data_IF_901756907503
#
_entry.id   IF_901756907503
#
_cell.length_a   1.000
_cell.length_b   1.000
_cell.length_c   1.000
_cell.angle_alpha   90.00
_cell.angle_beta   90.00
_cell.angle_gamma   90.00
#
_symmetry.space_group_name_H-M   'P 1'
#
loop_
_entity.id
_entity.type
_entity.pdbx_description
1 polymer ?
#
# COMPACT_ATOMS: atom_id res chain seq x y z
N UNK A 1 -2.87 -2.18 44.43
CA UNK A 1 -3.12 -0.82 44.25
C UNK A 1 -3.82 0.33 44.23
N UNK A 2 -3.87 1.19 44.56
CA UNK A 2 -5.43 2.21 44.78
C UNK A 2 -6.75 1.44 45.35
N UNK A 3 -6.71 0.77 46.96
CA UNK A 3 -7.17 0.41 47.44
C UNK A 3 -8.72 2.05 47.99
N UNK A 4 -8.12 3.17 47.58
CA UNK A 4 -8.93 4.35 48.12
C UNK A 4 -9.47 5.08 46.73
N UNK A 5 -8.99 5.08 45.67
CA UNK A 5 -9.89 5.66 44.26
C UNK A 5 -11.12 4.35 44.02
N UNK A 6 -10.82 3.09 44.58
CA UNK A 6 -12.26 2.34 44.72
C UNK A 6 -13.77 2.78 45.78
N UNK A 7 -12.84 3.34 47.02
CA UNK A 7 -13.63 4.13 48.01
C UNK A 7 -14.37 5.86 47.36
N UNK A 8 -13.28 6.02 46.46
CA UNK A 8 -14.00 7.78 46.19
C UNK A 8 -14.84 7.44 44.69
N UNK A 9 -14.47 6.00 44.02
CA UNK A 9 -15.95 5.79 42.76
C UNK A 9 -16.87 5.48 43.60
N UNK A 10 -17.31 5.19 44.61
CA UNK A 10 -18.38 4.98 45.23
C UNK A 10 -19.51 6.43 45.51
N UNK A 11 -18.54 7.45 45.87
CA UNK A 11 -19.12 9.08 45.93
C UNK A 11 -19.16 9.89 45.29
N UNK A 12 -18.06 9.16 44.42
CA UNK A 12 -18.07 10.66 42.80
C UNK A 12 -17.44 9.56 42.26
N UNK A 13 -17.61 9.65 40.38
CA UNK A 13 -17.12 8.69 39.57
C UNK A 13 -15.89 9.01 39.07
N UNK A 14 -15.09 8.71 39.15
CA UNK A 14 -13.61 8.99 39.30
C UNK A 14 -13.13 9.06 37.60
N UNK A 15 -13.95 8.16 36.69
CA UNK A 15 -14.05 8.44 35.35
C UNK A 15 -14.42 9.96 34.62
N UNK A 16 -14.70 10.65 35.35
CA UNK A 16 -15.09 11.95 34.84
C UNK A 16 -14.24 13.32 35.50
N UNK A 17 -13.36 12.50 35.87
CA UNK A 17 -12.30 13.69 37.67
C UNK A 17 -11.80 14.71 36.33
N UNK A 18 -11.18 13.91 35.29
CA UNK A 18 -10.27 14.95 34.02
C UNK A 18 -11.46 16.61 33.60
N UNK A 19 -12.18 15.52 33.42
CA UNK A 19 -13.20 16.91 32.94
C UNK A 19 -13.96 17.62 33.65
N UNK A 20 -14.16 17.01 34.75
CA UNK A 20 -14.39 18.17 35.77
C UNK A 20 -13.30 19.28 36.29
N UNK A 21 -12.16 18.43 36.14
CA UNK A 21 -10.61 19.25 36.57
C UNK A 21 -10.80 20.29 35.81
N UNK A 22 -10.96 20.00 33.97
CA UNK A 22 -11.43 21.51 33.07
C UNK A 22 -12.19 22.51 33.39
N UNK A 23 -13.24 21.68 33.92
CA UNK A 23 -14.64 22.65 33.76
C UNK A 23 -14.23 23.78 34.81
N UNK A 24 -13.40 22.88 36.39
CA UNK A 24 -13.04 23.68 37.50
C UNK A 24 -11.80 24.85 37.00
N UNK A 25 -10.57 24.38 36.17
CA UNK A 25 -10.03 25.97 35.51
C UNK A 25 -10.45 26.41 34.91
N UNK A 26 -11.54 25.87 34.40
CA UNK A 26 -11.91 27.20 33.27
C UNK A 26 -12.97 28.34 34.04
N UNK A 27 -13.49 28.14 35.00
CA UNK A 27 -13.67 29.01 35.94
C UNK A 27 -12.99 29.74 36.44
N UNK A 28 -11.96 28.86 37.11
CA UNK A 28 -11.11 29.56 38.39
C UNK A 28 -10.31 31.14 36.94
N UNK A 29 -9.96 30.21 35.70
CA UNK A 29 -9.16 31.16 34.60
C UNK A 29 -10.02 32.33 34.11
N UNK A 30 -11.80 31.98 34.44
CA UNK A 30 -12.42 33.08 33.68
C UNK A 30 -12.51 34.01 34.96
N UNK A 31 -12.19 33.50 36.42
CA UNK A 31 -12.54 34.62 37.50
C UNK A 31 -11.48 35.46 37.52
N UNK A 32 -10.27 34.89 37.23
CA UNK A 32 -9.02 35.44 37.20
C UNK A 32 -8.96 36.75 35.95
N UNK A 33 -9.33 36.00 34.65
CA UNK A 33 -9.96 37.16 33.71
C UNK A 33 -10.29 38.45 33.52
N UNK A 34 -11.59 38.21 34.25
CA UNK A 34 -12.39 39.26 34.74
C UNK A 34 -12.19 40.41 36.12
N UNK A 35 -11.41 39.50 36.91
CA UNK A 35 -10.85 40.12 38.28
C UNK A 35 -10.01 40.94 38.06
N UNK A 36 -8.80 40.27 36.82
CA UNK A 36 -7.39 40.68 36.74
C UNK A 36 -7.19 41.17 35.49
N UNK A 37 -7.39 41.25 34.50
CA UNK A 37 -7.56 40.82 32.78
C UNK A 37 -6.31 39.71 32.95
N UNK A 38 -6.08 38.43 33.71
CA UNK A 38 -4.99 37.57 33.25
C UNK A 38 -6.12 36.32 33.08
N UNK A 39 -5.47 35.32 32.36
CA UNK A 39 -5.71 34.20 32.07
C UNK A 39 -6.78 33.63 30.81
N UNK A 40 -7.28 34.99 30.21
CA UNK A 40 -8.19 34.91 29.10
C UNK A 40 -8.30 33.87 27.79
N UNK A 41 -7.05 33.45 27.64
CA UNK A 41 -6.46 32.05 27.28
C UNK A 41 -6.99 31.00 27.81
N UNK A 42 -6.23 30.66 29.03
CA UNK A 42 -6.26 29.56 29.63
C UNK A 42 -7.89 29.08 29.70
N UNK A 43 -8.92 30.37 29.82
CA UNK A 43 -10.39 30.01 30.56
C UNK A 43 -10.67 29.66 28.62
N UNK A 44 -10.43 30.02 27.80
CA UNK A 44 -10.89 29.40 26.03
C UNK A 44 -10.22 28.68 26.15
N UNK A 45 -9.39 27.75 26.45
CA UNK A 45 -9.00 26.74 26.01
C UNK A 45 -9.89 25.40 26.85
N UNK A 46 -9.81 25.63 28.29
CA UNK A 46 -10.10 24.99 29.10
C UNK A 46 -12.05 24.86 28.96
N UNK A 47 -12.74 26.23 28.31
CA UNK A 47 -13.88 26.18 27.95
C UNK A 47 -14.05 25.08 26.44
N UNK A 48 -13.38 24.95 26.01
CA UNK A 48 -13.15 24.41 24.65
C UNK A 48 -12.92 22.65 25.44
N UNK A 49 -12.10 22.33 26.10
CA UNK A 49 -12.26 20.76 26.71
C UNK A 49 -13.61 20.80 27.74
N UNK A 50 -13.72 21.55 28.23
CA UNK A 50 -14.91 21.39 29.00
C UNK A 50 -16.54 21.18 27.81
N UNK A 51 -16.51 21.47 26.98
CA UNK A 51 -17.61 22.04 25.78
C UNK A 51 -17.39 20.33 25.36
N UNK A 52 -16.27 19.67 24.76
CA UNK A 52 -15.32 18.59 24.13
C UNK A 52 -16.05 17.72 25.12
N UNK A 53 -15.86 17.54 26.58
CA UNK A 53 -15.74 16.56 27.68
C UNK A 53 -17.77 16.38 27.94
N UNK A 54 -18.46 17.67 27.64
CA UNK A 54 -19.46 17.26 27.71
C UNK A 54 -20.57 16.86 26.22
N UNK A 55 -19.98 16.73 25.24
CA UNK A 55 -19.88 16.35 23.89
C UNK A 55 -19.65 14.86 23.92
N UNK A 56 -18.79 14.15 24.81
CA UNK A 56 -18.30 12.83 24.94
C UNK A 56 -19.12 12.23 25.65
N UNK A 57 -19.92 12.52 26.78
CA UNK A 57 -20.76 12.42 27.27
C UNK A 57 -21.87 12.01 27.00
N UNK A 58 -22.48 13.09 26.54
CA UNK A 58 -23.66 12.65 25.63
C UNK A 58 -23.79 11.76 24.73
N UNK A 59 -22.86 11.63 23.84
CA UNK A 59 -22.70 11.03 22.59
C UNK A 59 -23.14 9.45 23.01
N UNK A 60 -23.39 8.67 22.35
CA UNK A 60 -23.43 7.13 22.35
C UNK A 60 -22.77 6.14 21.30
N UNK A 61 -21.77 6.55 20.53
CA UNK A 61 -21.66 6.35 19.86
C UNK A 61 -19.87 5.51 19.90
N UNK A 62 -20.03 5.97 21.12
CA UNK A 62 -18.18 5.63 21.49
C UNK A 62 -17.98 5.60 22.98
N UNK A 63 -18.46 4.39 23.38
CA UNK A 63 -17.91 4.00 25.04
C UNK A 63 -17.02 4.34 25.54
N UNK A 64 -15.88 4.35 24.83
CA UNK A 64 -14.98 4.76 25.92
C UNK A 64 -14.49 6.41 25.88
N UNK A 65 -15.24 7.13 25.05
CA UNK A 65 -15.64 8.89 25.19
C UNK A 65 -16.16 8.76 26.28
N UNK A 66 -17.13 8.17 25.85
CA UNK A 66 -18.56 8.59 27.11
C UNK A 66 -18.54 8.10 28.78
N UNK A 67 -17.44 6.96 28.71
CA UNK A 67 -16.83 6.81 29.98
C UNK A 67 -15.71 7.57 30.11
N UNK A 68 -14.82 8.18 29.57
CA UNK A 68 -13.19 8.92 30.02
C UNK A 68 -13.34 10.40 29.06
N UNK A 69 -14.44 11.28 29.21
CA UNK A 69 -14.57 12.80 28.61
C UNK A 69 -12.97 13.52 28.33
N UNK A 70 -12.84 13.47 27.66
CA UNK A 70 -11.64 14.84 27.30
C UNK A 70 -10.14 14.01 27.24
N UNK A 71 -10.03 12.95 28.58
CA UNK A 71 -8.71 11.97 28.07
C UNK A 71 -9.06 10.84 27.32
N UNK A 72 -10.42 10.26 26.77
CA UNK A 72 -10.33 9.42 26.06
C UNK A 72 -10.23 9.57 24.56
N UNK A 73 -9.50 10.81 24.29
CA UNK A 73 -9.12 11.44 23.14
C UNK A 73 -7.42 11.23 22.55
N UNK A 74 -7.05 11.14 24.09
CA UNK A 74 -5.54 11.16 24.12
C UNK A 74 -5.26 9.49 23.53
N UNK A 75 -5.79 8.84 24.39
CA UNK A 75 -5.96 7.68 23.67
C UNK A 75 -5.87 6.87 22.15
N UNK A 76 -7.11 7.57 21.43
CA UNK A 76 -7.06 7.69 20.21
C UNK A 76 -5.89 8.04 19.55
N UNK A 77 -5.11 9.61 20.01
CA UNK A 77 -4.29 9.87 19.85
C UNK A 77 -2.71 9.05 19.75
N UNK A 78 -2.52 8.42 20.67
CA UNK A 78 -1.29 7.47 21.01
C UNK A 78 -2.07 6.22 19.86
N UNK A 79 -3.04 5.91 19.78
CA UNK A 79 -3.01 4.43 18.95
C UNK A 79 -2.86 4.94 17.63
N UNK A 80 -3.10 6.44 17.18
CA UNK A 80 -3.13 7.03 15.92
C UNK A 80 -1.25 6.72 15.72
N UNK A 81 -0.75 6.94 16.43
CA UNK A 81 0.54 7.63 16.25
C UNK A 81 1.63 6.69 16.72
N UNK A 82 1.27 5.12 17.12
CA UNK A 82 1.46 3.95 17.79
C UNK A 82 2.49 3.29 16.63
N UNK A 83 1.43 3.30 15.14
CA UNK A 83 2.45 2.45 14.20
C UNK A 83 3.77 3.22 13.92
N UNK A 84 3.83 4.36 14.31
CA UNK A 84 5.35 5.00 13.75
C UNK A 84 6.28 4.98 14.77
N UNK A 85 5.32 5.53 16.54
CA UNK A 85 6.37 4.74 17.52
C UNK A 85 6.73 3.25 17.46
N UNK A 86 6.19 2.83 17.19
CA UNK A 86 7.27 1.04 16.86
C UNK A 86 8.14 1.33 16.44
N UNK A 87 7.35 1.21 14.86
CA UNK A 87 8.15 0.85 13.62
C UNK A 87 9.40 1.71 13.71
N UNK A 88 9.78 2.62 14.54
CA UNK A 88 11.40 3.94 14.85
C UNK A 88 11.81 4.00 15.85
N UNK A 89 10.67 3.96 16.88
CA UNK A 89 11.27 3.53 18.00
C UNK A 89 11.85 2.34 19.02
N UNK A 90 10.05 1.19 19.00
CA UNK A 90 10.53 0.29 19.71
C UNK A 90 10.70 -1.18 18.87
N UNK A 91 10.69 -1.24 18.03
CA UNK A 91 10.91 -2.65 17.37
C UNK A 91 12.48 -2.49 17.47
N UNK A 92 12.21 -3.91 17.30
CA UNK A 92 13.55 -5.13 17.36
C UNK A 92 14.17 -5.05 16.06
N UNK A 93 15.56 -5.55 16.16
CA UNK A 93 15.77 -5.61 14.72
C UNK A 93 15.64 -6.62 13.57
N UNK A 94 14.83 -7.61 14.72
CA UNK A 94 14.47 -9.20 13.97
C UNK A 94 12.87 -9.46 14.35
N UNK A 95 12.41 -8.71 14.79
CA UNK A 95 10.73 -8.46 15.17
C UNK A 95 9.64 -8.44 14.10
N UNK A 96 9.93 -7.65 13.02
CA UNK A 96 8.77 -7.70 12.10
C UNK A 96 8.47 -8.30 11.58
N UNK A 97 7.29 -8.73 10.44
CA UNK A 97 7.09 -9.21 9.65
C UNK A 97 6.34 -8.83 8.35
N UNK A 98 6.68 -8.97 7.40
CA UNK A 98 7.32 -10.06 6.39
C UNK A 98 8.83 -9.83 6.75
N UNK A 99 9.17 -8.47 6.67
CA UNK A 99 10.73 -7.85 7.09
C UNK A 99 10.84 -7.37 7.99
N UNK A 100 12.15 -7.89 8.62
CA UNK A 100 12.63 -7.45 9.89
C UNK A 100 13.38 -6.04 9.60
N UNK A 101 13.43 -5.40 10.49
CA UNK A 101 14.03 -3.81 10.77
C UNK A 101 15.42 -4.12 9.64
N UNK A 102 16.37 -4.98 9.95
CA UNK A 102 17.57 -5.03 9.18
C UNK A 102 17.43 -5.15 8.23
N UNK A 103 16.09 -6.08 7.69
CA UNK A 103 16.37 -6.32 6.09
C UNK A 103 15.88 -4.75 5.59
N UNK A 104 14.92 -4.16 5.79
CA UNK A 104 14.23 -3.10 5.60
C UNK A 104 15.25 -1.87 5.67
N UNK A 105 16.54 -1.85 6.73
CA UNK A 105 17.78 -1.15 6.71
C UNK A 105 18.39 -1.02 5.64
N UNK A 106 18.97 -2.27 5.32
CA UNK A 106 19.54 -2.89 3.70
C UNK A 106 18.56 -1.76 2.58
N UNK A 107 17.78 -2.10 2.35
CA UNK A 107 17.04 -1.30 1.45
C UNK A 107 17.20 0.12 1.47
N UNK A 108 17.28 0.72 2.74
CA UNK A 108 17.08 1.80 2.47
C UNK A 108 18.45 2.67 2.66
N UNK A 109 19.59 1.73 2.77
CA UNK A 109 21.16 2.62 2.97
C UNK A 109 21.29 1.82 1.26
N UNK A 110 20.99 0.95 0.75
CA UNK A 110 21.08 0.84 -0.98
C UNK A 110 20.28 1.91 -1.44
N UNK A 111 19.69 2.74 -1.00
CA UNK A 111 18.43 3.28 -1.82
C UNK A 111 19.22 5.05 -1.52
N UNK A 112 19.88 4.63 -0.84
CA UNK A 112 20.84 6.42 -0.45
C UNK A 112 22.19 5.97 -0.91
N UNK A 113 22.24 4.97 -1.41
CA UNK A 113 23.90 5.11 -1.60
C UNK A 113 25.00 4.81 -0.56
N UNK A 114 24.48 4.49 0.36
CA UNK A 114 25.23 4.50 1.51
C UNK A 114 26.27 2.74 1.81
N UNK A 115 27.38 3.69 2.18
CA UNK A 115 28.43 1.70 2.35
C UNK A 115 27.78 1.38 3.42
N UNK A 116 27.90 -0.19 2.87
CA UNK A 116 28.04 -1.52 4.18
C UNK A 116 28.88 -0.60 5.61
N UNK A 117 28.26 -0.40 6.32
CA UNK A 117 29.30 -0.16 7.96
C UNK A 117 28.69 -1.55 8.39
N UNK A 118 28.19 -2.64 8.26
CA UNK A 118 28.10 -3.47 9.09
C UNK A 118 29.40 -4.48 8.65
N UNK A 119 29.91 -5.76 9.49
CA UNK A 119 30.92 -6.50 9.25
C UNK A 119 30.08 -7.66 8.74
N UNK A 120 30.45 -8.68 7.36
CA UNK A 120 30.22 -9.65 7.10
C UNK A 120 29.39 -10.69 8.95
N UNK A 121 28.58 -11.31 8.61
CA UNK A 121 27.80 -11.97 9.87
C UNK A 121 26.36 -11.69 9.94
N UNK A 122 26.00 -12.70 10.42
CA UNK A 122 24.28 -12.50 10.81
C UNK A 122 24.19 -12.45 12.49
N UNK A 123 23.24 -11.55 12.43
CA UNK A 123 22.56 -11.41 13.93
C UNK A 123 21.36 -12.27 14.25
N UNK A 124 21.05 -13.14 13.33
CA UNK A 124 20.35 -13.73 13.72
C UNK A 124 20.17 -15.47 14.11
N UNK A 125 19.31 -16.25 15.22
CA UNK A 125 19.80 -17.17 16.19
C UNK A 125 19.99 -18.16 14.89
N UNK A 126 21.13 -18.52 14.42
CA UNK A 126 21.86 -19.40 13.41
C UNK A 126 21.24 -21.19 14.20
N UNK A 127 21.37 -21.25 15.45
CA UNK A 127 21.22 -22.39 16.22
C UNK A 127 19.53 -22.70 16.26
N UNK A 128 19.00 -21.85 15.83
CA UNK A 128 17.55 -22.46 15.88
C UNK A 128 16.76 -23.47 15.27
N UNK A 129 15.59 -23.84 15.79
CA UNK A 129 15.16 -25.20 14.91
C UNK A 129 14.66 -24.58 13.76
N UNK A 130 14.59 -25.13 12.77
CA UNK A 130 13.95 -24.60 11.14
C UNK A 130 15.12 -23.70 10.66
N UNK A 131 16.06 -23.21 11.24
CA UNK A 131 17.21 -22.52 10.45
C UNK A 131 17.54 -22.97 9.33
N UNK A 132 17.46 -22.83 8.10
CA UNK A 132 18.38 -23.25 6.64
C UNK A 132 18.95 -21.97 6.23
N UNK A 133 20.18 -23.22 5.34
CA UNK A 133 21.00 -22.07 4.99
C UNK A 133 21.68 -22.90 3.62
N UNK A 134 22.25 -22.27 2.70
CA UNK A 134 22.73 -22.59 1.66
C UNK A 134 24.31 -22.86 2.13
N UNK A 135 25.48 -23.74 1.60
CA UNK A 135 26.96 -23.68 1.64
C UNK A 135 26.87 -23.56 0.43
N UNK A 136 28.43 -22.77 0.86
CA UNK A 136 29.33 -22.04 -0.14
C UNK A 136 29.66 -23.62 -0.90
N UNK A 137 29.97 -23.38 -2.56
CA UNK A 137 30.52 -23.68 -3.42
C UNK A 137 32.12 -24.37 -3.11
N UNK A 138 32.57 -25.56 -2.62
CA UNK A 138 34.26 -25.38 -2.85
C UNK A 138 34.50 -25.26 -4.15
N UNK A 139 33.98 -25.13 -5.24
CA UNK A 139 34.63 -25.09 -6.34
C UNK A 139 33.24 -23.98 -7.29
N UNK A 140 33.48 -22.49 -6.93
CA UNK A 140 32.40 -21.94 -7.50
C UNK A 140 33.11 -21.85 -9.26
N UNK A 141 32.00 -21.63 -9.92
CA UNK A 141 31.68 -21.22 -10.91
C UNK A 141 32.22 -19.67 -11.62
N UNK A 142 33.22 -19.40 -12.57
CA UNK A 142 33.42 -18.06 -12.37
C UNK A 142 32.73 -17.78 -13.71
N UNK A 143 31.16 -16.56 -13.37
CA UNK A 143 30.28 -16.01 -14.37
C UNK A 143 30.93 -15.28 -15.26
N UNK A 144 31.07 -15.32 -16.68
CA UNK A 144 31.15 -14.27 -17.29
C UNK A 144 30.57 -12.51 -17.73
N UNK A 145 29.20 -13.34 -16.83
CA UNK A 145 28.34 -11.88 -16.63
C UNK A 145 27.46 -12.33 -16.09
N UNK A 146 26.63 -11.23 -14.79
CA UNK A 146 25.76 -11.11 -13.97
C UNK A 146 24.33 -10.77 -14.20
N UNK A 147 23.89 -10.21 -16.16
CA UNK A 147 23.03 -10.09 -16.38
C UNK A 147 22.08 -11.35 -17.02
N UNK A 148 21.79 -12.14 -15.82
CA UNK A 148 20.38 -13.52 -16.31
C UNK A 148 19.39 -12.96 -16.70
N UNK A 149 19.14 -13.29 -17.86
CA UNK A 149 18.12 -13.33 -18.48
C UNK A 149 17.50 -14.76 -19.21
N UNK A 150 16.60 -14.85 -19.76
CA UNK A 150 15.65 -15.67 -19.97
C UNK A 150 14.59 -15.07 -21.54
N UNK A 151 14.93 -15.62 -22.70
CA UNK A 151 14.07 -15.60 -24.14
C UNK A 151 12.86 -16.28 -23.61
N UNK A 152 12.05 -15.70 -23.38
CA UNK A 152 10.30 -15.52 -23.34
C UNK A 152 9.50 -15.40 -24.78
N UNK A 153 8.63 -16.72 -25.04
CA UNK A 153 8.22 -16.45 -26.40
C UNK A 153 9.29 -16.86 -27.75
N UNK A 154 10.25 -17.36 -27.28
CA UNK A 154 11.27 -17.84 -28.54
C UNK A 154 10.17 -18.82 -30.05
N UNK A 155 11.02 -18.48 -30.91
CA UNK A 155 10.09 -18.79 -31.90
C UNK A 155 8.47 -17.95 -32.23
N UNK A 156 8.30 -17.33 -31.30
CA UNK A 156 7.19 -15.81 -31.60
C UNK A 156 8.22 -14.69 -32.43
N UNK A 157 6.43 -14.09 -32.73
CA UNK A 157 7.05 -12.58 -34.05
C UNK A 157 8.12 -11.50 -32.94
N UNK A 158 7.73 -11.31 -31.75
CA UNK A 158 8.41 -10.57 -30.80
C UNK A 158 8.53 -11.40 -29.51
N UNK A 159 10.08 -11.90 -29.36
CA UNK A 159 10.28 -12.87 -28.23
C UNK A 159 10.48 -11.91 -27.28
N UNK A 160 10.50 -12.25 -26.09
CA UNK A 160 10.88 -10.93 -24.82
C UNK A 160 12.43 -11.28 -24.29
N UNK A 161 13.71 -10.74 -24.18
CA UNK A 161 14.35 -11.14 -23.15
C UNK A 161 14.31 -10.79 -21.71
N UNK A 162 13.89 -11.51 -20.85
CA UNK A 162 13.00 -11.23 -19.76
C UNK A 162 14.89 -10.88 -18.98
N UNK A 163 14.41 -10.24 -17.79
CA UNK A 163 15.23 -10.00 -16.91
C UNK A 163 14.89 -11.55 -15.77
N UNK A 164 15.74 -12.33 -14.69
CA UNK A 164 15.41 -13.40 -13.95
C UNK A 164 14.63 -12.10 -12.71
N UNK A 165 14.94 -10.58 -12.35
CA UNK A 165 14.79 -9.89 -11.80
C UNK A 165 13.69 -9.41 -12.28
N UNK A 166 12.28 -9.05 -11.80
CA UNK A 166 11.21 -8.09 -12.27
C UNK A 166 10.10 -7.30 -11.31
N UNK A 167 10.04 -6.21 -11.42
CA UNK A 167 8.91 -5.64 -10.11
C UNK A 167 7.44 -6.22 -10.46
N UNK A 168 7.16 -6.78 -8.95
CA UNK A 168 6.37 -7.33 -8.95
C UNK A 168 4.69 -6.73 -9.27
N UNK A 169 3.88 -7.28 -9.68
CA UNK A 169 2.33 -6.74 -10.31
C UNK A 169 1.96 -6.10 -8.47
N UNK A 170 1.73 -4.94 -9.13
CA UNK A 170 1.08 -3.40 -7.54
C UNK A 170 0.41 -2.43 -8.59
N UNK A 171 -0.91 -2.66 -8.45
CA UNK A 171 -1.70 -1.56 -9.23
C UNK A 171 -1.57 -0.05 -8.86
N UNK A 172 -1.61 0.90 -9.56
CA UNK A 172 -1.79 2.41 -9.64
C UNK A 172 -3.25 2.42 -8.58
N UNK A 173 -3.30 3.31 -7.71
CA UNK A 173 -4.27 3.60 -6.62
C UNK A 173 -3.93 2.58 -5.64
N UNK A 174 -3.54 1.38 -5.54
CA UNK A 174 -2.88 0.86 -4.38
C UNK A 174 -1.60 1.31 -4.06
N UNK A 175 -0.67 1.92 -5.13
CA UNK A 175 0.74 2.44 -4.82
C UNK A 175 0.24 3.74 -5.37
N UNK A 176 0.90 4.91 -4.96
CA UNK A 176 0.90 6.63 -5.16
C UNK A 176 1.55 6.57 -6.84
N UNK A 177 1.20 7.84 -7.33
CA UNK A 177 2.44 8.00 -8.52
C UNK A 177 3.54 7.97 -8.10
N UNK A 178 4.39 8.70 -7.17
CA UNK A 178 5.36 8.84 -7.29
C UNK A 178 6.34 7.12 -6.99
N UNK A 179 5.32 6.37 -6.48
CA UNK A 179 5.74 5.02 -6.21
C UNK A 179 5.65 4.22 -7.63
N UNK A 180 4.53 5.00 -8.39
CA UNK A 180 4.88 3.74 -9.69
C UNK A 180 6.43 4.93 -10.78
N UNK A 181 6.42 5.95 -10.57
CA UNK A 181 7.73 6.50 -11.15
C UNK A 181 8.76 5.80 -10.75
N UNK A 182 9.14 5.98 -9.74
CA UNK A 182 10.52 5.51 -8.87
C UNK A 182 10.44 3.69 -9.46
N UNK A 183 9.40 2.87 -9.28
CA UNK A 183 9.63 1.42 -9.97
C UNK A 183 10.27 1.45 -11.09
N UNK A 184 9.19 2.55 -11.92
CA UNK A 184 9.07 2.12 -13.58
C UNK A 184 10.70 2.90 -13.70
N UNK A 185 11.59 3.70 -13.22
CA UNK A 185 12.28 4.58 -13.49
C UNK A 185 13.69 3.26 -12.76
N UNK A 186 13.87 2.90 -12.07
CA UNK A 186 14.36 1.42 -11.67
C UNK A 186 14.05 0.91 -12.64
N UNK A 187 13.27 0.21 -13.16
CA UNK A 187 12.94 -0.74 -14.17
C UNK A 187 13.60 -0.74 -15.25
N UNK A 188 13.51 1.04 -15.55
CA UNK A 188 14.59 1.22 -17.05
C UNK A 188 15.93 1.54 -16.47
N UNK A 189 16.43 1.31 -15.32
CA UNK A 189 18.06 1.72 -14.63
C UNK A 189 18.37 0.32 -15.17
N UNK A 190 17.53 -0.62 -14.40
CA UNK A 190 17.80 -2.03 -14.01
C UNK A 190 17.94 -2.67 -15.46
N UNK A 191 17.43 -2.22 -16.03
CA UNK A 191 16.98 -3.33 -17.65
C UNK A 191 15.86 -4.49 -17.48
N UNK A 192 15.24 -4.34 -16.34
CA UNK A 192 14.07 -5.17 -16.08
C UNK A 192 12.45 -4.63 -16.50
N UNK A 193 11.49 -5.66 -16.03
CA UNK A 193 10.20 -4.55 -16.30
C UNK A 193 9.27 -5.01 -15.29
N UNK A 194 8.87 -4.09 -15.31
CA UNK A 194 7.64 -3.32 -14.47
C UNK A 194 6.16 -4.13 -14.68
N UNK A 195 5.66 -4.80 -13.42
CA UNK A 195 4.38 -5.30 -13.88
C UNK A 195 3.62 -4.18 -13.49
N UNK A 196 2.40 -3.71 -14.22
CA UNK A 196 1.60 -2.66 -13.96
C UNK A 196 0.60 -2.99 -12.79
N UNK A 197 0.56 -4.54 -12.52
CA UNK A 197 -1.07 -4.72 -11.39
C UNK A 197 -2.17 -4.85 -12.45
N UNK A 198 -3.52 -5.31 -11.55
CA UNK A 198 -4.55 -5.20 -12.68
C UNK A 198 -5.10 -3.83 -12.45
N UNK A 199 -4.66 -2.40 -12.14
CA UNK A 199 -5.09 -1.46 -11.99
C UNK A 199 -4.91 -0.82 -13.65
N UNK A 200 -4.37 -1.58 -14.41
CA UNK A 200 -4.34 -0.95 -15.81
C UNK A 200 -2.44 -0.17 -15.84
N UNK A 201 -2.21 0.67 -17.52
CA UNK A 201 -1.12 0.96 -17.85
C UNK A 201 -1.41 2.42 -17.45
N UNK A 202 -1.09 3.39 -16.03
CA UNK A 202 -1.37 4.95 -15.79
C UNK A 202 -0.43 5.83 -16.54
N UNK A 203 -0.71 6.88 -16.72
CA UNK A 203 0.35 7.92 -17.16
C UNK A 203 1.47 7.61 -16.41
N UNK A 204 2.00 7.43 -15.19
CA UNK A 204 3.38 7.16 -14.66
C UNK A 204 3.73 6.05 -15.28
N UNK A 205 3.10 4.84 -15.92
CA UNK A 205 4.01 4.51 -16.42
C UNK A 205 5.00 4.37 -17.44
N UNK A 206 4.20 5.51 -18.14
CA UNK A 206 4.39 5.49 -19.67
C UNK A 206 5.99 6.10 -19.58
N UNK A 207 6.26 6.12 -20.67
CA UNK A 207 7.80 6.53 -21.00
C UNK A 207 7.86 8.24 -20.94
N UNK A 208 8.41 8.57 -20.59
CA UNK A 208 8.41 10.18 -20.33
C UNK A 208 9.61 11.18 -21.52
N UNK A 209 9.96 10.33 -22.57
CA UNK A 209 11.39 10.29 -23.03
C UNK A 209 12.85 11.07 -21.72
N UNK A 210 12.79 10.78 -20.89
CA UNK A 210 13.47 11.28 -19.65
C UNK A 210 14.14 9.80 -18.97
N UNK A 211 13.57 9.45 -17.67
CA UNK A 211 13.89 8.90 -16.65
C UNK A 211 13.06 7.75 -17.06
N UNK A 212 12.00 7.74 -16.89
CA UNK A 212 10.53 6.72 -16.95
C UNK A 212 10.76 6.13 -18.73
N UNK A 213 10.02 4.93 -18.45
CA UNK A 213 10.06 4.05 -20.13
C UNK A 213 10.55 2.94 -20.10
N UNK A 214 10.77 1.95 -18.32
CA UNK A 214 11.00 0.53 -18.46
C UNK A 214 9.94 -0.10 -19.51
N UNK A 215 10.51 -1.31 -19.35
CA UNK A 215 9.87 -2.45 -20.22
C UNK A 215 8.16 -2.97 -19.16
N UNK A 216 7.13 -3.18 -19.09
CA UNK A 216 6.23 -3.06 -18.82
C UNK A 216 5.57 -4.68 -19.10
N UNK A 217 5.12 -5.24 -18.03
CA UNK A 217 4.34 -6.31 -18.26
C UNK A 217 3.27 -6.05 -18.21
N UNK A 218 2.17 -5.94 -18.42
CA UNK A 218 0.15 -5.37 -19.07
C UNK A 218 -0.46 -6.58 -18.21
N UNK A 219 -0.76 -6.40 -16.77
CA UNK A 219 -1.67 -7.17 -16.17
C UNK A 219 -2.79 -6.89 -16.41
N UNK A 220 -3.71 -7.77 -16.68
CA UNK A 220 -5.18 -7.81 -17.29
C UNK A 220 -5.83 -9.08 -16.16
N UNK A 221 -6.52 -8.80 -15.41
CA UNK A 221 -7.51 -8.84 -14.52
C UNK A 221 -8.91 -9.06 -15.15
N UNK A 222 -9.95 -9.43 -13.92
CA UNK A 222 -11.14 -9.70 -14.64
C UNK A 222 -12.16 -8.46 -14.28
N UNK A 223 -12.10 -7.01 -13.79
CA UNK A 223 -11.91 -6.10 -14.26
C UNK A 223 -11.94 -5.59 -15.67
N UNK A 224 -10.95 -6.14 -16.06
CA UNK A 224 -10.45 -5.85 -17.63
C UNK A 224 -9.94 -4.25 -17.53
N UNK A 225 -9.47 -3.62 -16.39
CA UNK A 225 -9.22 -2.03 -16.67
C UNK A 225 -7.99 -1.89 -17.44
N UNK A 226 -8.55 -0.55 -18.23
CA UNK A 226 -7.77 -0.85 -19.56
C UNK A 226 -8.15 -0.86 -21.20
N UNK A 227 -8.78 -2.06 -20.75
CA UNK A 227 -9.37 -2.69 -21.95
C UNK A 227 -10.81 -3.16 -21.61
N UNK A 228 -11.84 -2.11 -20.98
CA UNK A 228 -13.43 -2.83 -20.72
C UNK A 228 -14.20 -1.43 -21.03
N UNK A 229 -15.22 -2.35 -21.67
CA UNK A 229 -16.00 -1.67 -21.89
C UNK A 229 -17.04 -0.89 -20.95
N UNK A 230 -18.04 -0.03 -20.88
CA UNK A 230 -19.05 1.23 -19.92
C UNK A 230 -20.01 -0.46 -18.83
N UNK A 231 -20.12 -1.65 -19.61
CA UNK A 231 -20.95 -2.80 -18.99
C UNK A 231 -19.57 -3.54 -18.03
N UNK A 232 -18.15 -3.36 -18.24
CA UNK A 232 -17.33 -3.94 -17.74
C UNK A 232 -16.67 -5.22 -18.04
N UNK A 233 -17.48 -5.20 -19.36
CA UNK A 233 -16.71 -6.63 -20.00
C UNK A 233 -15.64 -6.34 -21.25
N UNK A 234 -14.85 -7.29 -21.70
CA UNK A 234 -13.75 -7.14 -22.49
C UNK A 234 -14.03 -6.38 -23.80
N UNK A 235 -13.18 -5.30 -23.88
CA UNK A 235 -12.98 -4.44 -24.86
C UNK A 235 -11.92 -4.58 -26.21
N UNK A 236 -11.97 -5.50 -27.01
CA UNK A 236 -11.02 -5.41 -28.10
C UNK A 236 -10.06 -4.43 -28.54
N UNK A 237 -10.34 -3.24 -28.94
CA UNK A 237 -9.73 -2.18 -29.52
C UNK A 237 -9.24 -1.43 -28.81
N UNK A 238 -9.27 -1.36 -27.90
CA UNK A 238 -8.64 -0.54 -26.03
C UNK A 238 -7.63 -1.89 -26.10
N UNK A 239 -8.02 -3.07 -25.76
CA UNK A 239 -6.97 -3.87 -25.79
C UNK A 239 -5.54 -3.32 -26.38
N UNK A 240 -6.08 -3.81 -27.77
CA UNK A 240 -5.26 -3.32 -29.11
C UNK A 240 -4.00 -2.20 -28.45
N UNK A 241 -4.87 -1.00 -28.57
CA UNK A 241 -4.42 0.34 -28.62
C UNK A 241 -3.31 0.07 -27.42
N UNK A 242 -3.66 -0.45 -26.46
CA UNK A 242 -2.60 -0.79 -25.26
C UNK A 242 -1.44 -1.73 -25.46
N UNK A 243 -1.89 -2.91 -25.75
CA UNK A 243 -0.88 -3.73 -26.50
C UNK A 243 0.13 -3.70 -27.55
N UNK A 244 -0.03 -3.27 -28.00
CA UNK A 244 1.02 -2.51 -29.17
C UNK A 244 1.62 -1.20 -28.77
N UNK A 245 1.95 -0.39 -27.38
CA UNK A 245 2.48 0.35 -27.25
C UNK A 245 4.14 -0.56 -26.67
N UNK A 246 5.04 0.47 -27.40
CA UNK A 246 6.63 -0.36 -27.16
C UNK A 246 7.37 -0.79 -25.74
N UNK A 247 6.39 -0.26 -25.01
CA UNK A 247 7.04 -0.43 -23.58
C UNK A 247 6.38 -2.07 -22.77
N UNK A 248 5.34 -2.29 -23.51
CA UNK A 248 4.80 -3.46 -23.13
C UNK A 248 5.10 -4.78 -23.75
N UNK A 249 5.68 -5.48 -23.04
CA UNK A 249 6.44 -6.38 -23.79
C UNK A 249 6.07 -7.55 -23.68
N UNK A 250 5.23 -8.21 -22.22
CA UNK A 250 4.57 -9.08 -22.00
C UNK A 250 2.92 -8.35 -21.13
N UNK A 251 1.96 -9.92 -21.95
CA UNK A 251 0.80 -9.19 -21.11
C UNK A 251 0.32 -10.48 -20.09
N UNK A 252 -0.29 -10.30 -18.87
CA UNK A 252 -0.35 -11.05 -18.17
C UNK A 252 -1.42 -11.16 -17.48
N UNK A 253 -2.04 -12.34 -18.06
CA UNK A 253 -3.72 -12.75 -17.41
C UNK A 253 -3.95 -13.71 -16.12
N UNK A 254 -4.49 -12.20 -15.30
CA UNK A 254 -4.43 -12.52 -13.86
C UNK A 254 -5.67 -13.49 -13.73
N UNK A 255 -5.84 -14.73 -13.21
CA UNK A 255 -6.88 -15.08 -12.90
C UNK A 255 -7.92 -15.30 -11.36
N UNK A 256 -6.73 -14.77 -10.44
CA UNK A 256 -7.57 -14.62 -8.89
C UNK A 256 -6.47 -13.75 -8.15
N UNK A 257 -6.77 -13.24 -6.78
CA UNK A 257 -6.11 -12.83 -6.10
C UNK A 257 -5.14 -13.27 -5.18
N UNK A 258 -3.92 -13.13 -5.13
CA UNK A 258 -3.17 -14.51 -4.55
C UNK A 258 -3.39 -14.30 -3.03
N UNK A 259 -3.74 -13.15 -2.04
CA UNK A 259 -4.14 -13.19 -1.08
C UNK A 259 -5.88 -13.72 -0.13
N UNK A 260 -6.40 -13.37 -1.34
CA UNK A 260 -7.82 -14.24 -1.49
C UNK A 260 -8.43 -14.78 -2.79
N UNK A 261 -7.74 -15.62 -2.96
CA UNK A 261 -9.04 -16.51 -4.25
C UNK A 261 -9.61 -16.70 -3.80
N UNK A 262 -10.71 -16.86 -5.30
CA UNK A 262 -11.98 -16.93 -5.40
C UNK A 262 -12.24 -15.47 -5.17
N UNK A 263 -12.21 -14.24 -5.09
CA UNK A 263 -12.79 -12.79 -4.39
C UNK A 263 -12.01 -11.79 -5.20
N UNK A 264 -12.67 -10.99 -6.19
CA UNK A 264 -11.94 -9.71 -6.88
C UNK A 264 -11.33 -9.02 -6.26
N UNK A 265 -10.95 -7.80 -7.08
CA UNK A 265 -10.25 -6.62 -5.78
C UNK A 265 -11.13 -5.91 -5.53
N UNK A 266 -11.04 -4.85 -4.85
CA UNK A 266 -11.67 -3.75 -4.16
C UNK A 266 -11.37 -2.96 -3.80
N UNK A 267 -11.33 -1.45 -4.83
CA UNK A 267 -10.71 0.51 -4.36
C UNK A 267 -11.81 1.01 -4.18
N UNK A 268 -11.58 1.01 -2.66
CA UNK A 268 -12.91 1.91 -2.27
C UNK A 268 -12.92 3.21 -2.79
N UNK A 269 -14.41 4.02 -3.49
CA UNK A 269 -14.76 5.21 -4.15
C UNK A 269 -13.85 5.78 -3.58
N UNK A 270 -13.86 6.62 -2.01
CA UNK A 270 -12.87 7.64 -1.88
C UNK A 270 -11.50 7.62 -2.16
N UNK A 271 -10.80 6.33 -2.41
CA UNK A 271 -9.74 6.03 -3.31
C UNK A 271 -9.49 6.70 -4.95
N UNK A 272 -10.73 6.42 -5.05
CA UNK A 272 -10.93 6.54 -6.83
C UNK A 272 -11.12 7.28 -7.61
N UNK A 273 -10.03 8.43 -7.18
CA UNK A 273 -10.00 9.86 -8.40
C UNK A 273 -9.87 9.62 -8.90
N UNK A 274 -10.50 10.74 -9.97
CA UNK A 274 -10.17 11.09 -11.35
C UNK A 274 -8.82 10.53 -12.47
N UNK A 275 -7.91 10.74 -12.05
CA UNK A 275 -7.16 9.67 -12.49
C UNK A 275 -6.99 8.08 -12.30
N UNK A 276 -7.39 7.93 -11.41
CA UNK A 276 -7.24 6.73 -11.26
C UNK A 276 -8.65 5.93 -12.00
N UNK A 277 -9.48 6.85 -11.80
CA UNK A 277 -10.36 6.53 -12.72
C UNK A 277 -10.28 6.36 -14.27
N UNK A 278 -9.66 7.63 -14.95
CA UNK A 278 -9.32 7.30 -16.12
C UNK A 278 -8.49 6.33 -16.78
N UNK A 279 -7.55 5.89 -16.08
CA UNK A 279 -6.53 4.64 -15.82
C UNK A 279 -7.58 3.31 -15.72
N UNK A 280 -8.40 2.93 -15.10
CA UNK A 280 -9.27 1.64 -14.91
C UNK A 280 -9.75 1.75 -15.85
N UNK A 281 -10.88 3.01 -16.56
CA UNK A 281 -12.07 3.09 -17.49
C UNK A 281 -13.44 3.11 -16.48
N UNK A 282 -13.42 3.37 -15.20
CA UNK A 282 -14.10 3.57 -14.17
C UNK A 282 -14.83 4.91 -14.30
N UNK A 283 -15.82 5.45 -12.90
CA UNK A 283 -16.38 6.25 -12.50
C UNK A 283 -15.68 6.91 -11.49
N UNK A 284 -15.09 8.22 -11.00
CA UNK A 284 -14.22 8.81 -9.98
C UNK A 284 -15.55 8.30 -8.93
N UNK A 285 -14.95 8.36 -7.72
CA UNK A 285 -15.12 8.22 -6.38
C UNK A 285 -16.77 7.16 -6.18
N UNK A 286 -16.63 6.31 -6.68
CA UNK A 286 -17.51 5.08 -7.25
C UNK A 286 -16.75 3.89 -6.57
N UNK A 287 -16.97 3.16 -5.25
CA UNK A 287 -16.45 1.56 -5.57
C UNK A 287 -15.71 0.76 -6.68
N UNK A 288 -14.76 0.64 -6.68
CA UNK A 288 -14.53 -0.20 -8.07
C UNK A 288 -13.74 -1.69 -7.49
N UNK A 289 -14.81 -2.28 -8.23
CA UNK A 289 -14.78 -3.54 -7.80
C UNK A 289 -14.31 -4.38 -8.62
N UNK A 290 -13.24 -5.58 -8.78
CA UNK A 290 -13.24 -6.60 -9.93
C UNK A 290 -14.10 -7.61 -9.40
N UNK A 291 -14.31 -8.54 -10.37
CA UNK A 291 -14.90 -9.76 -10.43
C UNK A 291 -13.96 -10.71 -9.97
N UNK A 292 -14.79 -12.05 -9.22
CA UNK A 292 -14.27 -13.17 -8.78
C UNK A 292 -13.32 -14.00 -10.27
N UNK A 293 -14.60 -14.12 -11.29
CA UNK A 293 -13.96 -14.42 -12.56
C UNK A 293 -13.91 -13.59 -13.70
N UNK A 294 -13.54 -14.17 -14.85
CA UNK A 294 -13.31 -13.33 -16.35
C UNK A 294 -14.67 -13.64 -16.68
N UNK A 295 -15.36 -12.77 -17.34
CA UNK A 295 -16.31 -12.75 -18.27
C UNK A 295 -16.29 -13.51 -19.59
N UNK A 296 -15.29 -13.38 -20.29
CA UNK A 296 -14.64 -14.25 -21.53
C UNK A 296 -14.51 -15.30 -21.85
N UNK A 297 -14.13 -15.71 -20.70
CA UNK A 297 -13.94 -17.38 -20.60
C UNK A 297 -14.56 -17.95 -18.97
N UNK A 298 -14.62 -19.24 -19.08
CA UNK A 298 -15.17 -19.82 -17.52
C UNK A 298 -14.36 -21.07 -17.98
N UNK A 299 -14.02 -21.54 -18.83
CA UNK A 299 -13.32 -22.90 -18.52
C UNK A 299 -11.75 -22.75 -19.24
N UNK A 300 -10.71 -24.14 -18.53
CA UNK A 300 -9.30 -23.58 -18.84
C UNK A 300 -9.26 -23.50 -20.63
N UNK A 301 -9.91 -24.54 -21.56
CA UNK A 301 -9.92 -24.28 -22.86
C UNK A 301 -10.59 -23.14 -23.69
N UNK A 302 -11.44 -22.62 -23.09
CA UNK A 302 -11.87 -21.25 -23.49
C UNK A 302 -10.79 -19.66 -23.30
N UNK A 303 -10.01 -20.35 -22.26
CA UNK A 303 -9.48 -19.07 -21.72
C UNK A 303 -7.76 -19.45 -22.46
N UNK A 304 -7.38 -20.90 -23.10
CA UNK A 304 -6.57 -20.67 -24.43
C UNK A 304 -6.91 -20.49 -25.17
N UNK A 305 -8.11 -20.12 -25.79
CA UNK A 305 -8.37 -19.77 -27.41
C UNK A 305 -8.80 -17.94 -27.11
N UNK A 306 -8.96 -17.37 -25.69
CA UNK A 306 -8.83 -16.31 -25.54
C UNK A 306 -7.57 -15.53 -25.38
N UNK A 307 -6.56 -16.68 -24.65
CA UNK A 307 -4.85 -15.84 -25.16
C UNK A 307 -4.48 -15.84 -26.46
N UNK A 308 -5.22 -16.76 -27.22
CA UNK A 308 -5.31 -17.00 -28.57
C UNK A 308 -5.65 -15.91 -29.34
N UNK A 309 -6.44 -15.21 -29.58
CA UNK A 309 -7.31 -14.45 -29.43
C UNK A 309 -6.52 -12.77 -29.38
N UNK A 310 -6.06 -13.02 -28.11
CA UNK A 310 -5.44 -11.61 -27.42
C UNK A 310 -4.22 -11.49 -28.75
N UNK A 311 -3.50 -12.28 -28.77
CA UNK A 311 -1.98 -12.47 -29.85
C UNK A 311 -2.21 -12.54 -31.00
N UNK A 312 -3.39 -13.05 -31.42
CA UNK A 312 -3.75 -12.69 -33.10
C UNK A 312 -4.01 -10.77 -33.18
N UNK A 313 -5.12 -10.49 -31.71
CA UNK A 313 -5.07 -8.94 -32.05
C UNK A 313 -3.88 -7.96 -31.96
N UNK A 314 -2.79 -8.32 -31.26
CA UNK A 314 -1.46 -7.38 -31.06
C UNK A 314 -0.89 -8.25 -32.14
N UNK A 315 -0.82 -9.03 -33.14
CA UNK A 315 0.11 -9.43 -34.79
C UNK A 315 -0.44 -8.44 -35.56
N UNK A 316 -1.81 -8.58 -35.53
CA UNK A 316 -2.34 -7.41 -36.39
C UNK A 316 -2.14 -6.16 -36.97
N UNK A 317 -1.33 -5.68 -35.62
CA UNK A 317 -1.91 -4.70 -35.00
C UNK A 317 -0.16 -3.93 -35.37
N UNK A 318 0.63 -4.29 -35.34
CA UNK A 318 2.02 -4.36 -35.74
C UNK A 318 2.99 -4.74 -37.13
N UNK A 319 1.97 -5.20 -37.49
CA UNK A 319 2.26 -5.70 -39.63
C UNK A 319 1.75 -4.51 -40.16
#
# INVERSE_FOLDING_TARGET
MFHWLKQLDRYFPVRYAVWLLCAMVMLLAAFTWVAFSIGGWVALAFMFLTGLGWRDVQQTRHSVLRNYPVIGHLRFLLEFIRPEMRQYFIEGDNESAPFSRQQRSLVYQRAKGQADKRPFGTQMDVGAVGYEWINHSMLPTHLATHDFRVLIGAGRAQPYSASIFNISAMSFGALSANAIMALNTGAKRGNFAHDTGEGSISRYHRDDGKERGGDLIWEIGSGYFGCRNADGSFNEQRFTENAVMPQVKMIELKLSQGAKPGHGGVLPGPKVTPEIAAARGVEPWVDCVSPASHSAFGTPIEMMHFIERLRSRRRASVS
#
